data_IF_232235510156
#
_entry.id   IF_232235510156
#
_cell.length_a   1.000
_cell.length_b   1.000
_cell.length_c   1.000
_cell.angle_alpha   90.00
_cell.angle_beta   90.00
_cell.angle_gamma   90.00
#
_symmetry.space_group_name_H-M   'P 1'
#
loop_
_entity.id
_entity.type
_entity.pdbx_description
1 polymer ?
#
# COMPACT_ATOMS: atom_id res chain seq x y z
N UNK A 1 10.33 21.34 12.01
CA UNK A 1 9.97 19.87 11.85
C UNK A 1 8.69 19.53 12.46
N UNK A 2 8.62 20.57 14.05
CA UNK A 2 7.59 20.59 14.61
C UNK A 2 5.96 21.57 14.25
N UNK A 3 6.61 22.35 13.22
CA UNK A 3 5.21 23.24 12.26
C UNK A 3 4.78 22.40 11.34
N UNK A 4 5.65 21.62 10.62
CA UNK A 4 5.33 21.10 9.64
C UNK A 4 4.65 19.85 10.09
N UNK A 5 4.51 19.37 11.39
CA UNK A 5 3.76 18.10 11.79
C UNK A 5 2.45 18.72 12.78
N UNK A 6 2.39 19.80 13.17
CA UNK A 6 1.19 20.88 12.91
C UNK A 6 0.65 21.09 12.41
N UNK A 7 1.06 21.05 10.81
CA UNK A 7 0.03 21.45 9.84
C UNK A 7 -0.83 19.94 9.59
N UNK A 8 -0.31 18.57 10.21
CA UNK A 8 -1.37 18.00 9.78
C UNK A 8 -2.66 17.48 10.98
N UNK A 9 -2.58 18.70 11.68
CA UNK A 9 -3.61 18.76 13.37
C UNK A 9 -4.83 18.90 12.15
N UNK A 10 -5.84 18.69 12.59
CA UNK A 10 -7.33 18.89 12.98
C UNK A 10 -7.48 20.52 12.24
N UNK A 11 -6.37 21.48 12.64
CA UNK A 11 -6.97 22.86 12.31
C UNK A 11 -6.52 23.43 11.10
N UNK A 12 -6.04 22.71 10.17
CA UNK A 12 -5.62 23.06 9.17
C UNK A 12 -6.61 22.00 7.64
N UNK A 13 -7.63 22.16 7.43
CA UNK A 13 -8.63 21.63 6.32
C UNK A 13 -9.01 22.09 5.09
N UNK A 14 -7.40 22.77 4.95
CA UNK A 14 -8.07 23.77 3.19
C UNK A 14 -7.27 22.27 2.37
N UNK A 15 -8.00 22.62 1.12
CA UNK A 15 -7.78 21.75 0.36
C UNK A 15 -6.16 21.27 -0.16
N UNK A 16 -5.52 22.54 -0.35
CA UNK A 16 -4.03 22.32 -1.13
C UNK A 16 -3.84 21.53 0.78
N UNK A 17 -3.64 21.44 1.75
CA UNK A 17 -2.81 21.37 2.74
C UNK A 17 -3.25 20.09 2.77
N UNK A 18 -4.61 19.02 2.38
CA UNK A 18 -5.30 17.65 2.40
C UNK A 18 -4.17 17.01 1.24
N UNK A 19 -4.38 17.97 0.11
CA UNK A 19 -3.53 17.19 -1.23
C UNK A 19 -1.91 17.15 -0.65
N UNK A 20 -1.67 18.42 -0.31
CA UNK A 20 -0.23 17.65 0.44
C UNK A 20 0.28 16.75 1.18
N UNK A 21 -0.47 16.50 2.59
CA UNK A 21 -0.72 15.63 3.18
C UNK A 21 0.07 13.90 2.29
N UNK A 22 -1.30 14.04 1.56
CA UNK A 22 -1.60 13.22 0.77
C UNK A 22 -0.41 12.65 0.03
N UNK A 23 0.22 13.74 -0.80
CA UNK A 23 1.68 13.64 -1.53
C UNK A 23 3.05 12.94 -0.31
N UNK A 24 3.00 13.49 1.13
CA UNK A 24 4.12 13.31 1.61
C UNK A 24 3.74 12.06 1.80
N UNK A 25 2.17 11.46 2.21
CA UNK A 25 2.00 9.87 2.69
C UNK A 25 2.61 9.10 1.17
N UNK A 26 2.50 9.36 0.14
CA UNK A 26 2.56 8.72 -1.09
C UNK A 26 4.07 8.64 -1.44
N UNK A 27 4.68 9.62 -1.11
CA UNK A 27 6.06 10.00 -1.25
C UNK A 27 7.48 9.00 -0.13
N UNK A 28 6.32 8.31 0.45
CA UNK A 28 6.63 7.29 2.05
C UNK A 28 6.75 6.02 0.96
N UNK A 29 5.49 5.81 -0.05
CA UNK A 29 5.45 4.72 -1.05
C UNK A 29 5.95 4.93 -2.27
N UNK A 30 7.26 5.41 -2.64
CA UNK A 30 7.51 6.04 -3.69
C UNK A 30 6.98 6.70 -4.46
N UNK A 31 6.04 6.94 -4.54
CA UNK A 31 5.04 7.82 -5.36
C UNK A 31 4.69 9.30 -5.27
N UNK A 32 5.64 9.75 -6.04
CA UNK A 32 5.20 11.21 -6.32
C UNK A 32 4.33 12.18 -7.12
N UNK A 33 3.22 12.18 -6.75
CA UNK A 33 2.04 12.89 -7.39
C UNK A 33 2.29 14.18 -7.56
N UNK A 34 3.29 15.12 -6.50
CA UNK A 34 3.56 16.59 -6.95
C UNK A 34 4.84 16.56 -7.64
N UNK A 35 4.24 17.22 -9.33
CA UNK A 35 5.20 17.61 -9.84
C UNK A 35 6.05 18.66 -9.95
N UNK A 36 5.12 19.60 -8.87
CA UNK A 36 5.99 21.24 -7.84
C UNK A 36 7.56 20.82 -7.10
N UNK A 37 7.27 19.08 -6.71
CA UNK A 37 8.00 18.68 -5.56
C UNK A 37 9.24 17.74 -6.00
N UNK A 38 10.37 18.94 -6.96
CA UNK A 38 11.74 17.74 -7.17
C UNK A 38 12.77 17.36 -6.51
N UNK A 39 11.75 16.88 -4.53
CA UNK A 39 13.42 16.58 -4.34
C UNK A 39 13.49 15.42 -4.93
N UNK A 40 14.65 15.14 -4.06
CA UNK A 40 14.27 13.32 -4.85
C UNK A 40 14.31 12.83 -3.61
N UNK A 41 13.41 11.41 -3.99
CA UNK A 41 13.62 10.50 -2.60
C UNK A 41 14.57 9.63 -2.52
N UNK A 42 14.63 9.53 -1.62
CA UNK A 42 16.05 8.59 -0.89
C UNK A 42 16.07 7.40 -1.31
N UNK A 43 17.13 6.63 -1.81
CA UNK A 43 17.45 5.53 -2.14
C UNK A 43 16.86 3.91 -1.32
N UNK A 44 16.92 4.51 -0.09
CA UNK A 44 16.72 3.37 1.20
C UNK A 44 15.01 3.29 0.92
N UNK A 45 14.71 4.43 0.25
CA UNK A 45 13.27 4.05 0.78
C UNK A 45 12.79 3.36 -0.33
N UNK A 46 13.04 3.34 -1.67
CA UNK A 46 12.78 2.16 -2.26
C UNK A 46 13.32 0.81 -2.05
N UNK A 47 14.26 0.78 -1.94
CA UNK A 47 14.47 -0.62 -1.22
C UNK A 47 13.87 -1.26 -0.09
N UNK A 48 13.38 -0.06 1.04
CA UNK A 48 12.43 -0.83 1.75
C UNK A 48 11.30 -1.10 0.81
N UNK A 49 10.44 0.16 0.63
CA UNK A 49 9.53 0.10 -0.43
C UNK A 49 9.36 -1.47 -1.15
N UNK A 50 10.40 -2.11 -2.00
CA UNK A 50 10.58 -2.97 -2.64
C UNK A 50 10.20 -4.40 -1.81
N UNK A 51 11.27 -4.25 -0.62
CA UNK A 51 11.09 -5.52 0.40
C UNK A 51 9.64 -5.60 0.79
N UNK A 52 9.27 -4.30 0.95
CA UNK A 52 7.53 -4.52 1.48
C UNK A 52 6.70 -5.09 0.20
N UNK A 53 6.76 -4.47 -0.62
CA UNK A 53 5.48 -4.90 -1.99
C UNK A 53 5.81 -6.43 -2.11
N UNK A 54 7.40 -7.28 -2.55
CA UNK A 54 8.05 -8.68 -2.11
C UNK A 54 7.20 -9.17 -0.82
N UNK A 55 7.31 -8.99 -0.04
CA UNK A 55 6.80 -9.44 1.64
C UNK A 55 5.28 -9.63 1.29
N UNK A 56 4.39 -8.73 1.03
CA UNK A 56 3.29 -8.54 0.66
C UNK A 56 2.77 -9.39 -0.22
N UNK A 57 3.31 -9.39 -1.53
CA UNK A 57 3.41 -10.18 -2.71
C UNK A 57 3.12 -11.88 -2.41
N UNK A 58 4.34 -11.89 -1.73
CA UNK A 58 4.54 -13.43 -0.83
C UNK A 58 3.12 -14.05 -0.18
N UNK A 59 2.90 -12.92 1.12
CA UNK A 59 2.05 -13.34 2.03
C UNK A 59 0.44 -13.17 1.43
N UNK A 60 0.25 -12.35 0.56
CA UNK A 60 -1.20 -12.32 -0.34
C UNK A 60 -1.55 -12.80 -1.51
N UNK A 61 -0.56 -13.70 -2.32
CA UNK A 61 -0.95 -13.76 -3.40
C UNK A 61 -0.03 -15.62 -3.19
N UNK A 62 0.69 -15.64 -2.57
CA UNK A 62 1.46 -16.97 -2.40
C UNK A 62 0.85 -17.79 -1.33
N UNK A 63 0.99 -17.40 -0.58
CA UNK A 63 0.43 -18.11 1.29
C UNK A 63 -0.97 -18.45 1.34
N UNK A 64 -1.54 -17.32 0.98
CA UNK A 64 -3.48 -17.32 -0.10
C UNK A 64 -3.32 -17.99 -0.80
N UNK A 65 -2.84 -18.66 -2.06
CA UNK A 65 -2.83 -19.64 -3.18
C UNK A 65 -3.06 -20.70 -2.31
N UNK A 66 -1.48 -20.89 -1.84
CA UNK A 66 -1.49 -22.60 -1.03
C UNK A 66 -2.39 -22.88 -0.27
N UNK A 67 -2.59 -21.62 0.96
CA UNK A 67 -3.71 -22.08 1.95
C UNK A 67 -5.41 -22.54 1.29
N UNK A 68 -5.70 -21.50 0.10
CA UNK A 68 -6.78 -21.82 -0.05
C UNK A 68 -6.92 -23.37 -1.00
N UNK A 69 -5.80 -23.30 -2.31
CA UNK A 69 -5.62 -24.47 -2.87
C UNK A 69 -5.39 -26.06 -2.37
N UNK A 70 -4.66 -25.70 -1.53
CA UNK A 70 -4.21 -26.81 -1.27
C UNK A 70 -4.37 -27.54 0.66
N UNK A 71 -4.52 -26.38 1.56
CA UNK A 71 -4.81 -26.43 2.84
C UNK A 71 -5.95 -27.07 3.08
N UNK A 72 -7.10 -25.55 2.27
CA UNK A 72 -8.72 -26.16 2.65
C UNK A 72 -9.07 -27.14 1.91
N UNK A 73 -8.57 -27.95 1.02
CA UNK A 73 -9.09 -29.37 0.26
C UNK A 73 -8.77 -30.30 1.08
N UNK A 74 -7.28 -30.23 1.88
CA UNK A 74 -7.03 -31.33 2.84
C UNK A 74 -8.18 -31.54 4.40
N UNK A 75 -8.79 -29.93 4.60
CA UNK A 75 -9.10 -30.00 5.56
C UNK A 75 -10.51 -29.45 5.49
N UNK A 76 -11.35 -29.32 4.40
CA UNK A 76 -12.98 -29.59 4.13
C UNK A 76 -13.26 -27.85 4.56
N UNK A 77 -12.38 -27.43 5.51
CA UNK A 77 -13.01 -25.94 6.25
C UNK A 77 -13.00 -24.79 4.49
N UNK A 78 -14.15 -24.87 3.95
CA UNK A 78 -14.13 -23.80 2.96
C UNK A 78 -14.51 -22.46 3.50
N UNK A 79 -15.15 -22.55 4.83
CA UNK A 79 -15.44 -21.29 5.10
C UNK A 79 -14.01 -20.14 5.58
N UNK A 80 -13.37 -21.12 6.04
CA UNK A 80 -11.56 -20.40 6.15
C UNK A 80 -11.25 -19.94 5.02
N UNK A 81 -11.92 -21.07 3.95
CA UNK A 81 -11.13 -20.46 2.72
C UNK A 81 -11.65 -19.23 1.79
N UNK A 82 -12.99 -19.32 1.97
CA UNK A 82 -13.48 -18.22 1.58
C UNK A 82 -13.27 -16.71 2.24
N UNK A 83 -13.04 -17.32 3.36
CA UNK A 83 -12.87 -15.51 4.15
C UNK A 83 -11.18 -14.90 3.84
N UNK A 84 -10.32 -16.11 3.74
CA UNK A 84 -8.89 -15.84 3.14
C UNK A 84 -8.54 -15.16 1.78
N UNK A 85 -10.19 -15.76 0.82
CA UNK A 85 -9.77 -15.48 -0.83
C UNK A 85 -10.29 -13.72 -0.56
N UNK A 86 -11.32 -14.14 0.09
CA UNK A 86 -12.38 -12.12 -0.18
C UNK A 86 -10.65 -11.42 0.46
N UNK A 87 -10.09 -11.23 1.49
CA UNK A 87 -9.62 -10.64 2.32
C UNK A 87 -8.14 -10.74 1.08
N UNK A 88 -7.97 -11.79 0.78
CA UNK A 88 -6.41 -11.47 -0.49
C UNK A 88 -6.77 -10.68 -1.85
N UNK A 89 -8.10 -11.55 -2.44
CA UNK A 89 -8.35 -10.42 -3.47
C UNK A 89 -9.09 -8.42 -3.21
N UNK A 90 -9.35 -8.51 -1.63
CA UNK A 90 -9.59 -6.80 -1.88
C UNK A 90 -7.89 -6.20 -1.32
N UNK A 91 -7.14 -7.19 -1.19
CA UNK A 91 -6.34 -6.04 -0.35
C UNK A 91 -5.30 -6.01 -1.92
N UNK A 92 -5.18 -6.95 -2.74
CA UNK A 92 -4.80 -6.75 -4.02
C UNK A 92 -5.48 -5.81 -5.28
N UNK A 93 -6.48 -5.21 -4.68
CA UNK A 93 -7.16 -4.17 -5.29
C UNK A 93 -6.54 -3.18 -5.36
N UNK A 94 -5.81 -2.67 -3.94
CA UNK A 94 -5.25 -1.27 -3.86
C UNK A 94 -4.01 -1.22 -4.47
N UNK A 95 -3.27 -2.64 -4.51
CA UNK A 95 -1.98 -2.65 -4.83
C UNK A 95 -2.23 -2.18 -6.33
N UNK A 96 -3.18 -3.11 -6.73
CA UNK A 96 -3.11 -2.68 -8.49
C UNK A 96 -2.95 -1.53 -8.98
N UNK A 97 -3.92 -0.81 -7.89
CA UNK A 97 -4.32 1.05 -8.35
C UNK A 97 -3.15 1.68 -7.38
N UNK A 98 -2.06 1.27 -6.99
CA UNK A 98 -0.94 2.17 -6.56
C UNK A 98 0.03 1.77 -7.74
N UNK A 99 -0.10 0.66 -8.07
CA UNK A 99 1.07 -0.01 -9.60
C UNK A 99 0.51 1.08 -10.32
N UNK A 100 -0.86 1.02 -10.85
CA UNK A 100 -1.46 1.96 -11.64
C UNK A 100 -0.79 3.55 -11.90
N UNK A 101 -0.99 4.24 -10.89
CA UNK A 101 -0.98 5.49 -10.38
C UNK A 101 1.10 5.78 -10.48
N UNK A 102 1.88 4.50 -10.42
CA UNK A 102 3.18 4.55 -10.65
C UNK A 102 3.46 4.66 -12.17
N UNK A 103 2.70 3.85 -13.29
CA UNK A 103 3.07 3.47 -14.04
C UNK A 103 2.70 5.11 -15.02
N UNK A 104 1.10 5.87 -14.93
CA UNK A 104 0.50 6.77 -15.40
C UNK A 104 0.52 8.11 -14.91
#
# INVERSE_FOLDING_TARGET
>A
MMETLRRFGPQYCDVETMLWNVSVMLRGLTLNIDRRNKKPIPIIVYIISISICLGYFYVYLVSMSWFVFHRCQQTGDLLAAIIVFSLGVSSEIGTVKLIFMFLH
#
